data_IF_148521731544
#
_entry.id   IF_148521731544
#
_cell.length_a   1.000
_cell.length_b   1.000
_cell.length_c   1.000
_cell.angle_alpha   90.00
_cell.angle_beta   90.00
_cell.angle_gamma   90.00
#
_symmetry.space_group_name_H-M   'P 1'
#
loop_
_entity.id
_entity.type
_entity.pdbx_description
1 polymer ?
#
# COMPACT_ATOMS: atom_id res chain seq x y z
N UNK A 1 0.77 20.21 27.48
CA UNK A 1 -0.47 19.95 26.51
C UNK A 1 0.27 18.77 26.34
N UNK A 2 -0.60 18.08 26.74
CA UNK A 2 -0.74 16.32 26.64
C UNK A 2 -0.75 16.20 25.21
N UNK A 3 0.16 15.72 24.12
CA UNK A 3 0.56 14.74 22.91
C UNK A 3 -0.43 13.64 23.05
N UNK A 4 -0.61 13.07 21.33
CA UNK A 4 -0.59 11.50 20.87
C UNK A 4 0.34 10.66 21.50
N UNK A 5 1.94 10.93 22.01
CA UNK A 5 2.65 9.96 21.85
C UNK A 5 2.23 9.89 23.97
N UNK A 6 1.68 10.62 24.62
CA UNK A 6 1.70 10.32 26.07
C UNK A 6 0.22 9.66 25.79
N UNK A 7 -0.96 10.08 25.45
CA UNK A 7 -1.79 9.26 25.53
C UNK A 7 -1.76 7.51 24.69
N UNK A 8 -0.78 7.70 23.62
CA UNK A 8 -0.35 6.21 23.47
C UNK A 8 0.64 5.56 24.55
N UNK A 9 1.49 6.45 25.38
CA UNK A 9 2.26 5.55 26.63
C UNK A 9 1.14 5.04 27.53
N UNK A 10 0.19 6.16 28.07
CA UNK A 10 -0.71 5.56 28.92
C UNK A 10 -1.71 4.70 28.63
N UNK A 11 -1.89 4.43 27.28
CA UNK A 11 -2.91 2.98 26.88
C UNK A 11 -4.42 4.03 26.91
N UNK A 12 -4.41 5.34 26.62
CA UNK A 12 -5.87 6.46 26.63
C UNK A 12 -6.58 5.82 25.23
N UNK A 13 -6.92 4.87 25.18
CA UNK A 13 -8.24 4.53 23.84
C UNK A 13 -8.62 5.57 23.44
N UNK A 14 -9.49 6.41 24.54
CA UNK A 14 -10.48 7.53 24.14
C UNK A 14 -9.90 8.87 23.39
N UNK A 15 -8.90 9.11 24.08
CA UNK A 15 -7.40 10.15 23.01
C UNK A 15 -7.19 9.96 21.82
N UNK A 16 -6.63 8.46 22.08
CA UNK A 16 -6.00 8.19 20.99
C UNK A 16 -7.07 8.15 19.74
N UNK A 17 -8.27 7.59 20.07
CA UNK A 17 -9.47 7.43 19.06
C UNK A 17 -10.00 9.08 18.69
N UNK A 18 -10.31 9.58 19.45
CA UNK A 18 -10.50 11.72 19.31
C UNK A 18 -9.42 12.22 18.39
N UNK A 19 -8.23 11.54 18.48
CA UNK A 19 -7.18 12.48 18.12
C UNK A 19 -6.94 11.87 16.50
N UNK A 20 -7.53 10.26 16.51
CA UNK A 20 -7.35 9.92 14.83
C UNK A 20 -8.20 9.91 14.14
N UNK A 21 -9.72 10.68 15.13
CA UNK A 21 -11.00 11.36 13.72
C UNK A 21 -10.69 12.19 13.84
N UNK A 22 -9.84 13.34 13.93
CA UNK A 22 -9.66 14.30 13.20
C UNK A 22 -8.21 13.97 11.66
N UNK A 23 -8.50 14.35 10.87
CA UNK A 23 -8.33 13.89 9.78
C UNK A 23 -6.56 15.05 9.74
N UNK A 24 -6.75 15.72 10.27
CA UNK A 24 -4.94 16.42 9.96
C UNK A 24 -4.31 15.82 10.75
N UNK A 25 -4.36 15.15 11.37
CA UNK A 25 -3.41 14.31 12.36
C UNK A 25 -2.68 13.54 11.27
N UNK A 26 -1.80 13.30 11.50
CA UNK A 26 -0.79 11.89 10.79
C UNK A 26 -0.22 10.74 11.62
N UNK A 27 -1.66 10.13 11.44
CA UNK A 27 -1.09 8.68 12.43
C UNK A 27 0.30 8.31 12.74
N UNK A 28 1.40 8.78 11.43
CA UNK A 28 2.57 7.78 11.11
C UNK A 28 3.28 9.04 11.61
N UNK A 29 2.99 9.61 12.43
CA UNK A 29 3.82 11.34 12.56
C UNK A 29 4.79 10.52 14.04
N UNK A 30 6.19 10.78 13.57
CA UNK A 30 7.23 10.29 14.77
C UNK A 30 7.05 11.09 15.78
N UNK A 31 7.64 11.24 17.04
CA UNK A 31 8.24 12.35 18.21
C UNK A 31 9.30 12.90 17.71
N UNK A 32 10.47 12.93 18.63
CA UNK A 32 11.82 14.06 18.16
C UNK A 32 12.67 12.83 18.15
N UNK A 33 12.32 11.71 18.16
CA UNK A 33 13.21 10.08 18.30
C UNK A 33 12.81 9.66 17.10
N UNK A 34 11.69 9.93 16.57
CA UNK A 34 10.82 9.05 15.26
C UNK A 34 9.97 8.18 15.83
N UNK A 35 9.47 7.89 16.81
CA UNK A 35 8.69 7.17 17.20
C UNK A 35 7.59 7.15 17.26
N UNK A 36 6.34 6.70 16.35
CA UNK A 36 5.52 6.91 15.89
C UNK A 36 4.05 6.09 16.86
N UNK A 37 2.67 6.57 16.87
CA UNK A 37 2.12 6.07 18.12
C UNK A 37 1.83 4.56 18.30
N UNK A 38 1.97 4.20 16.87
CA UNK A 38 2.33 2.64 16.86
C UNK A 38 3.37 1.64 17.42
N UNK A 39 4.42 2.14 17.12
CA UNK A 39 5.62 2.03 18.29
C UNK A 39 5.58 2.16 19.82
N UNK A 40 4.84 3.37 20.51
CA UNK A 40 4.94 3.49 21.90
C UNK A 40 3.98 2.56 21.80
N UNK A 41 3.02 2.31 21.52
CA UNK A 41 1.60 1.22 21.63
C UNK A 41 2.07 -0.10 22.12
N UNK A 42 3.23 -0.46 20.46
CA UNK A 42 3.27 -1.49 20.96
C UNK A 42 4.82 -1.88 21.98
N UNK A 43 5.58 -0.96 22.43
CA UNK A 43 6.43 -1.18 23.57
C UNK A 43 5.53 -0.74 24.39
N UNK A 44 4.29 -0.35 24.74
CA UNK A 44 4.15 -0.73 26.48
C UNK A 44 2.68 -1.46 26.29
N UNK A 45 2.39 -2.13 25.42
CA UNK A 45 1.78 -3.65 25.38
C UNK A 45 -0.20 -3.23 25.19
N UNK A 46 0.01 -2.04 24.65
CA UNK A 46 -1.77 -1.53 24.74
C UNK A 46 -2.00 -2.30 23.30
N UNK A 47 -2.62 -3.91 23.27
CA UNK A 47 -2.96 -4.49 22.26
C UNK A 47 -4.27 -3.94 21.13
N UNK A 48 -5.43 -2.83 22.15
CA UNK A 48 -6.75 -2.45 21.38
C UNK A 48 -5.84 -1.28 20.55
N UNK A 49 -5.20 -0.75 21.09
CA UNK A 49 -4.68 0.30 20.14
C UNK A 49 -3.92 -0.14 18.87
N UNK A 50 -2.92 -0.61 19.32
CA UNK A 50 -2.11 -1.13 18.02
C UNK A 50 -2.88 -2.18 16.82
N UNK A 51 -4.17 -2.45 17.14
CA UNK A 51 -4.90 -3.58 16.40
C UNK A 51 -5.80 -1.96 15.83
N UNK A 52 -6.40 -0.83 16.61
CA UNK A 52 -6.96 0.15 16.27
C UNK A 52 -6.07 1.24 14.98
N UNK A 53 -4.80 1.47 15.46
CA UNK A 53 -3.82 2.25 14.36
C UNK A 53 -3.63 1.24 13.47
N UNK A 54 -3.31 -0.13 13.04
CA UNK A 54 -3.44 -0.94 12.67
C UNK A 54 -4.42 -0.75 11.21
N UNK A 55 -5.82 -0.76 11.84
CA UNK A 55 -7.34 -0.75 11.15
C UNK A 55 -6.92 0.96 10.57
N UNK A 56 -6.71 1.76 11.03
CA UNK A 56 -6.96 3.08 10.68
C UNK A 56 -5.67 3.57 9.32
N UNK A 57 -4.91 2.18 9.22
CA UNK A 57 -4.09 2.67 8.29
C UNK A 57 -2.28 2.94 8.69
N UNK A 58 -2.11 2.29 9.79
CA UNK A 58 -0.34 2.90 10.16
C UNK A 58 0.00 1.89 9.94
N UNK A 59 1.70 2.83 9.51
CA UNK A 59 2.47 2.40 8.45
C UNK A 59 3.02 0.75 9.79
N UNK A 60 2.75 -0.51 9.24
CA UNK A 60 3.40 -1.62 10.42
C UNK A 60 5.05 -1.52 10.63
N UNK A 61 5.61 -1.10 9.15
CA UNK A 61 7.06 -1.08 9.16
C UNK A 61 7.98 0.39 9.22
N UNK A 62 6.84 1.08 9.71
CA UNK A 62 7.66 2.48 10.47
C UNK A 62 8.59 2.55 11.21
N UNK A 63 9.60 3.27 10.42
CA UNK A 63 11.01 2.67 11.80
C UNK A 63 11.40 4.24 12.13
N UNK A 64 11.94 4.17 13.56
CA UNK A 64 12.40 5.33 14.39
C UNK A 64 13.61 5.69 13.81
N UNK A 65 14.75 6.40 14.93
CA UNK A 65 15.89 6.98 14.15
C UNK A 65 16.90 5.90 14.26
N UNK A 66 16.52 4.81 15.05
CA UNK A 66 17.24 3.13 15.28
C UNK A 66 17.48 2.91 14.16
N UNK A 67 15.92 2.76 13.38
CA UNK A 67 15.71 1.50 12.56
C UNK A 67 15.02 0.75 12.79
N UNK A 68 14.79 0.67 14.46
CA UNK A 68 13.84 -0.21 14.62
C UNK A 68 12.06 0.28 14.18
N UNK A 69 11.93 -1.08 14.09
CA UNK A 69 9.98 -1.08 13.68
C UNK A 69 9.33 -1.51 15.08
N UNK A 70 8.26 -1.10 14.97
CA UNK A 70 7.19 -1.77 16.19
C UNK A 70 7.35 -3.41 16.28
N UNK A 71 7.23 -4.11 15.77
CA UNK A 71 7.64 -6.10 16.23
C UNK A 71 8.81 -5.56 16.81
N UNK A 72 10.27 -4.93 16.28
CA UNK A 72 11.20 -4.65 17.40
C UNK A 72 10.76 -4.69 18.60
N UNK A 73 10.60 -3.66 19.03
CA UNK A 73 9.98 -2.89 20.54
C UNK A 73 8.68 -4.02 21.29
N UNK A 74 7.70 -4.64 20.33
CA UNK A 74 6.76 -5.83 20.87
C UNK A 74 7.57 -6.87 21.23
N UNK A 75 8.73 -7.46 20.48
CA UNK A 75 9.40 -8.64 20.48
C UNK A 75 10.53 -8.00 22.03
N UNK A 76 11.10 -7.01 22.19
CA UNK A 76 11.70 -6.24 23.15
C UNK A 76 11.27 -6.83 24.42
N UNK A 77 10.07 -6.30 24.75
CA UNK A 77 9.08 -6.23 25.70
C UNK A 77 8.09 -6.89 26.33
N UNK A 78 8.06 -8.08 25.15
CA UNK A 78 7.56 -9.84 25.72
C UNK A 78 6.33 -9.71 25.37
N UNK A 79 5.26 -8.36 24.59
CA UNK A 79 4.34 -8.42 24.14
C UNK A 79 3.76 -9.20 22.89
N UNK A 80 3.58 -10.67 23.56
CA UNK A 80 3.32 -11.85 22.26
C UNK A 80 2.32 -11.48 21.03
N UNK A 81 0.57 -11.06 21.92
CA UNK A 81 -0.01 -11.00 21.47
C UNK A 81 0.61 -9.87 20.51
N UNK A 82 0.78 -8.83 20.68
CA UNK A 82 1.02 -7.44 19.40
C UNK A 82 2.12 -7.86 18.41
N UNK A 83 3.07 -9.40 18.91
CA UNK A 83 3.79 -9.69 17.45
C UNK A 83 2.79 -10.23 17.04
N UNK A 84 2.10 -11.35 17.62
CA UNK A 84 1.47 -11.60 16.31
C UNK A 84 0.55 -11.42 15.40
N UNK A 85 -0.34 -10.28 15.89
CA UNK A 85 -1.02 -9.00 15.45
C UNK A 85 -0.06 -8.48 14.18
N UNK A 86 1.19 -7.85 14.57
CA UNK A 86 2.26 -7.17 13.37
C UNK A 86 2.43 -8.69 12.69
N UNK A 87 2.87 -9.28 12.56
CA UNK A 87 2.89 -10.32 11.95
C UNK A 87 1.83 -10.84 10.88
N UNK A 88 0.48 -10.99 11.54
CA UNK A 88 -0.49 -11.23 10.88
C UNK A 88 -0.77 -9.61 9.59
N UNK A 89 -0.67 -8.51 10.23
CA UNK A 89 -0.47 -7.56 9.25
C UNK A 89 0.88 -7.41 8.69
N UNK A 90 1.40 -8.19 8.27
CA UNK A 90 2.30 -8.49 7.26
C UNK A 90 3.60 -7.50 7.74
N UNK A 91 4.10 -7.37 8.70
CA UNK A 91 5.67 -6.83 9.43
C UNK A 91 6.36 -7.91 8.98
N UNK A 92 7.50 -6.68 8.35
CA UNK A 92 9.10 -7.47 7.57
C UNK A 92 9.41 -8.11 9.19
N UNK A 93 9.29 -9.78 9.36
CA UNK A 93 10.30 -9.98 10.30
C UNK A 93 11.24 -10.13 10.40
N UNK A 94 11.75 -9.63 9.50
CA UNK A 94 13.77 -9.95 8.84
C UNK A 94 14.26 -8.61 9.08
N UNK A 95 13.85 -7.78 9.34
CA UNK A 95 13.65 -5.71 9.29
C UNK A 95 15.05 -5.87 10.27
N UNK A 96 15.85 -4.73 9.68
CA UNK A 96 17.15 -4.89 10.71
C UNK A 96 17.13 -3.17 10.95
N UNK A 97 17.63 -3.10 12.19
CA UNK A 97 17.81 -1.80 12.81
C UNK A 97 19.44 -1.31 12.97
N UNK A 98 19.45 -0.29 13.26
CA UNK A 98 20.85 0.50 12.87
C UNK A 98 21.80 -0.45 13.45
N UNK A 99 22.11 -1.05 14.42
CA UNK A 99 22.82 -2.59 14.85
C UNK A 99 22.94 -3.65 13.96
N UNK A 100 21.84 -3.93 13.57
CA UNK A 100 21.87 -4.98 12.25
C UNK A 100 20.73 -5.80 13.32
N UNK A 101 20.19 -5.81 14.27
CA UNK A 101 19.47 -7.12 15.19
C UNK A 101 18.32 -6.44 14.37
N UNK A 102 17.88 -7.40 14.23
CA UNK A 102 16.04 -8.04 13.75
C UNK A 102 15.26 -8.44 15.20
N UNK A 103 14.22 -8.00 15.10
CA UNK A 103 13.24 -8.53 16.32
C UNK A 103 13.53 -10.06 16.56
N UNK A 104 14.06 -10.64 16.39
CA UNK A 104 14.19 -12.20 16.54
C UNK A 104 15.81 -12.11 18.06
N UNK A 105 16.39 -11.28 17.19
CA UNK A 105 17.50 -11.15 18.19
C UNK A 105 17.36 -10.06 19.50
N UNK A 106 16.15 -9.27 19.69
CA UNK A 106 15.59 -9.05 21.38
C UNK A 106 15.05 -9.48 21.71
N UNK A 107 13.84 -10.65 21.18
CA UNK A 107 13.35 -11.70 21.71
C UNK A 107 14.01 -12.55 22.12
N UNK A 108 14.94 -13.25 21.64
CA UNK A 108 16.34 -14.09 22.15
C UNK A 108 17.25 -13.41 23.43
N UNK A 109 17.58 -12.30 23.15
CA UNK A 109 18.41 -11.33 24.41
C UNK A 109 17.87 -11.62 25.31
N UNK A 110 16.47 -11.03 25.69
CA UNK A 110 15.57 -10.94 26.61
C UNK A 110 15.23 -12.81 27.23
N UNK A 111 14.78 -12.92 26.19
CA UNK A 111 14.49 -14.65 26.42
C UNK A 111 13.21 -14.99 26.62
N UNK A 112 12.58 -14.27 25.63
CA UNK A 112 11.07 -14.31 25.24
C UNK A 112 10.98 -15.86 24.22
N UNK A 113 11.13 -17.02 25.05
CA UNK A 113 11.23 -17.70 24.25
C UNK A 113 10.00 -18.51 23.52
N UNK A 114 8.73 -18.20 23.84
CA UNK A 114 7.41 -18.13 22.94
C UNK A 114 7.43 -17.37 22.18
N UNK A 115 8.05 -16.11 22.10
CA UNK A 115 8.02 -14.87 20.81
C UNK A 115 9.10 -15.36 19.73
N UNK A 116 10.27 -16.11 20.59
CA UNK A 116 11.16 -16.76 19.13
C UNK A 116 10.45 -17.42 18.37
N UNK A 117 9.35 -18.39 19.29
CA UNK A 117 8.94 -19.44 18.19
C UNK A 117 8.56 -19.03 17.45
N UNK A 118 6.91 -18.19 18.00
CA UNK A 118 6.48 -17.76 16.59
C UNK A 118 7.14 -16.84 15.68
N UNK A 119 8.16 -16.12 15.79
CA UNK A 119 9.20 -15.26 15.04
C UNK A 119 9.13 -16.36 14.08
N UNK A 120 10.13 -17.32 14.45
CA UNK A 120 10.61 -18.70 13.85
C UNK A 120 9.74 -19.15 12.47
N UNK A 121 8.12 -19.34 13.21
CA UNK A 121 7.20 -19.68 12.46
C UNK A 121 6.70 -18.98 11.54
N UNK A 122 7.33 -17.70 11.65
CA UNK A 122 6.90 -16.66 10.82
C UNK A 122 7.83 -16.44 10.02
N UNK A 123 8.96 -17.04 9.90
CA UNK A 123 9.76 -16.98 8.80
C UNK A 123 11.14 -15.89 9.21
N UNK A 124 11.53 -15.66 10.73
CA UNK A 124 12.64 -15.30 10.84
C UNK A 124 13.83 -15.94 11.00
N UNK A 125 14.74 -15.37 10.32
CA UNK A 125 15.67 -15.88 9.93
C UNK A 125 16.70 -15.79 11.39
N UNK A 126 16.85 -17.44 11.87
CA UNK A 126 17.89 -17.84 12.98
C UNK A 126 19.48 -17.31 12.55
N UNK A 127 20.06 -17.62 11.78
CA UNK A 127 20.97 -17.46 10.41
C UNK A 127 21.67 -15.77 10.41
N UNK A 128 20.62 -14.51 10.48
CA UNK A 128 20.79 -13.43 10.11
C UNK A 128 22.04 -13.07 10.95
N UNK A 129 23.29 -12.49 10.79
CA UNK A 129 23.82 -11.80 11.78
C UNK A 129 24.02 -10.19 11.88
N UNK A 130 24.10 -9.98 13.05
CA UNK A 130 23.93 -8.26 13.00
C UNK A 130 25.18 -7.56 12.71
N UNK A 131 25.97 -6.67 13.08
CA UNK A 131 26.90 -5.56 13.51
C UNK A 131 27.86 -6.20 13.65
N UNK A 132 27.89 -6.87 14.90
CA UNK A 132 29.12 -7.25 15.75
C UNK A 132 29.28 -8.66 15.43
N UNK A 133 28.36 -9.03 14.27
CA UNK A 133 28.60 -10.54 13.83
C UNK A 133 28.08 -11.95 14.62
N UNK A 134 27.26 -11.61 15.87
CA UNK A 134 26.15 -12.20 16.22
C UNK A 134 24.94 -12.57 15.54
N UNK A 135 24.50 -13.77 15.65
CA UNK A 135 23.53 -14.41 15.49
C UNK A 135 21.93 -14.50 16.33
N UNK A 136 20.59 -14.18 16.29
CA UNK A 136 20.02 -14.44 17.10
C UNK A 136 20.59 -15.75 18.62
N UNK A 137 20.39 -16.88 17.57
CA UNK A 137 21.17 -17.59 18.68
C UNK A 137 21.96 -17.89 19.46
N UNK A 138 23.32 -16.76 19.21
CA UNK A 138 24.23 -16.49 20.16
C UNK A 138 23.61 -15.33 21.28
N UNK A 139 22.68 -15.01 21.06
CA UNK A 139 22.45 -13.60 22.39
C UNK A 139 21.10 -14.79 22.76
N UNK A 140 20.49 -16.00 22.37
CA UNK A 140 19.99 -16.74 23.33
C UNK A 140 20.53 -17.48 24.77
N UNK A 141 19.67 -17.62 25.59
CA UNK A 141 20.24 -18.09 26.94
C UNK A 141 20.40 -19.46 26.27
N UNK A 142 21.27 -19.76 27.32
CA UNK A 142 21.68 -21.68 27.23
C UNK A 142 20.59 -22.11 27.62
N UNK A 143 20.72 -22.98 26.52
CA UNK A 143 19.82 -24.78 26.00
C UNK A 143 18.31 -24.19 25.37
N UNK A 144 18.18 -22.82 24.81
CA UNK A 144 17.32 -22.58 24.06
C UNK A 144 17.66 -22.78 22.52
N UNK A 145 19.21 -22.44 22.56
CA UNK A 145 19.26 -22.14 20.81
C UNK A 145 19.34 -23.18 19.94
N UNK A 146 19.70 -24.84 20.68
CA UNK A 146 19.24 -25.91 19.79
C UNK A 146 17.84 -26.14 19.38
N UNK A 147 16.79 -25.32 20.53
CA UNK A 147 15.31 -25.83 20.18
C UNK A 147 15.26 -24.72 19.40
N UNK A 148 15.64 -23.40 18.76
CA UNK A 148 15.56 -22.74 17.86
C UNK A 148 15.88 -23.37 16.83
N UNK A 149 16.88 -23.59 17.09
CA UNK A 149 17.68 -24.27 15.54
C UNK A 149 17.16 -25.72 14.65
N UNK A 150 16.50 -26.03 15.76
CA UNK A 150 16.04 -27.45 15.59
C UNK A 150 14.30 -27.42 14.82
N UNK A 151 13.54 -25.99 15.62
CA UNK A 151 12.38 -25.53 15.17
C UNK A 151 12.92 -24.62 13.51
N UNK A 152 13.88 -24.20 13.83
CA UNK A 152 14.54 -23.39 11.83
C UNK A 152 14.59 -24.40 11.02
N UNK A 153 14.89 -25.74 11.13
CA UNK A 153 15.42 -26.53 10.38
C UNK A 153 14.21 -27.07 10.02
N UNK A 154 13.24 -27.68 10.82
CA UNK A 154 12.06 -28.21 10.33
C UNK A 154 11.18 -27.27 9.30
N UNK A 155 11.16 -25.78 9.75
CA UNK A 155 11.20 -25.06 9.32
C UNK A 155 11.62 -24.46 7.91
N UNK A 156 12.72 -25.29 7.42
CA UNK A 156 13.04 -25.55 6.18
C UNK A 156 14.03 -24.60 5.92
N UNK A 157 14.88 -23.72 7.16
CA UNK A 157 15.70 -22.77 6.79
C UNK A 157 17.61 -23.17 6.94
N UNK A 158 18.36 -22.67 5.69
CA UNK A 158 19.47 -23.06 5.41
C UNK A 158 20.66 -22.60 6.81
N UNK A 159 21.20 -23.03 7.57
CA UNK A 159 21.83 -22.76 8.38
C UNK A 159 23.37 -22.50 8.71
N UNK A 160 23.51 -21.42 6.57
CA UNK A 160 24.54 -20.51 6.35
C UNK A 160 24.20 -19.51 7.22
N UNK A 161 25.53 -18.88 8.11
CA UNK A 161 25.75 -17.48 8.82
C UNK A 161 25.17 -16.83 7.29
N UNK A 162 24.14 -15.74 7.29
CA UNK A 162 23.98 -14.68 6.57
C UNK A 162 24.67 -13.18 7.31
N UNK A 163 25.54 -12.69 6.68
CA UNK A 163 26.84 -11.54 7.24
C UNK A 163 25.81 -10.25 7.01
N UNK A 164 25.81 -9.85 8.30
CA UNK A 164 25.35 -8.17 8.07
C UNK A 164 26.07 -7.18 6.95
N UNK A 165 25.02 -7.05 6.05
CA UNK A 165 25.40 -5.88 4.40
C UNK A 165 24.72 -4.54 5.11
N UNK A 166 26.00 -3.93 5.71
CA UNK A 166 25.88 -2.43 5.78
C UNK A 166 25.28 -2.06 4.25
N UNK A 167 23.84 -1.76 3.59
CA UNK A 167 22.93 -1.67 2.71
C UNK A 167 22.73 0.70 2.91
N UNK A 168 23.18 1.26 4.11
CA UNK A 168 23.53 2.31 4.08
C UNK A 168 24.11 3.46 2.69
N UNK A 169 25.25 2.67 2.20
CA UNK A 169 25.77 3.23 0.36
C UNK A 169 24.91 2.86 -0.85
N UNK A 170 24.18 1.96 -0.13
CA UNK A 170 23.93 1.30 -1.87
C UNK A 170 22.67 2.40 -1.97
N UNK A 171 22.09 3.14 -1.29
CA UNK A 171 20.88 4.61 -2.08
C UNK A 171 19.69 4.01 -2.42
N UNK A 172 19.41 2.27 -1.88
CA UNK A 172 18.31 1.46 -2.61
C UNK A 172 17.51 1.41 -1.06
N UNK A 173 18.09 2.51 0.03
CA UNK A 173 16.72 2.90 1.27
C UNK A 173 16.17 3.77 0.39
N UNK A 174 14.78 3.16 0.16
CA UNK A 174 13.59 4.41 -0.13
C UNK A 174 13.35 4.66 1.04
N UNK A 175 14.21 5.16 1.83
CA UNK A 175 13.74 5.72 3.08
C UNK A 175 14.01 7.29 3.17
N UNK A 176 12.65 7.80 3.23
CA UNK A 176 12.49 8.98 3.75
C UNK A 176 13.31 9.18 4.88
N UNK A 177 14.55 9.30 5.27
CA UNK A 177 14.82 9.74 6.57
C UNK A 177 14.11 10.69 7.42
N UNK A 178 12.98 11.40 6.69
CA UNK A 178 12.02 12.62 7.18
C UNK A 178 10.88 11.34 8.05
N UNK A 179 11.12 11.62 9.18
CA UNK A 179 9.59 11.24 9.62
C UNK A 179 8.99 12.23 9.48
N UNK A 180 9.19 13.41 9.11
CA UNK A 180 8.66 14.67 9.11
C UNK A 180 8.08 15.19 7.84
N UNK A 181 8.26 13.71 7.36
CA UNK A 181 6.75 13.94 5.75
C UNK A 181 5.37 14.21 6.23
N UNK A 182 5.29 14.73 7.81
CA UNK A 182 3.61 14.99 8.28
C UNK A 182 3.99 16.53 9.26
N UNK A 183 5.18 16.89 9.33
CA UNK A 183 5.26 17.64 10.16
C UNK A 183 4.68 19.52 9.85
N UNK A 184 4.22 19.40 9.01
CA UNK A 184 4.03 21.05 7.97
C UNK A 184 2.41 21.01 7.72
N UNK A 185 1.46 21.06 8.13
CA UNK A 185 0.67 22.90 8.18
C UNK A 185 0.51 22.50 6.24
N UNK A 186 -0.20 22.07 5.66
CA UNK A 186 -0.15 22.29 3.68
C UNK A 186 0.70 22.50 3.88
N UNK A 187 1.09 21.26 2.49
CA UNK A 187 2.58 21.52 1.88
C UNK A 187 2.21 23.14 1.07
N UNK A 188 2.94 24.06 0.94
CA UNK A 188 3.23 25.39 0.07
C UNK A 188 3.64 24.97 -1.32
N UNK A 189 2.72 25.09 -2.47
CA UNK A 189 3.07 24.93 -4.03
C UNK A 189 4.52 25.58 -4.43
N UNK A 190 4.93 26.89 -3.50
CA UNK A 190 5.85 27.28 -3.71
C UNK A 190 7.62 26.44 -3.24
N UNK A 191 7.11 25.41 -2.49
CA UNK A 191 7.91 24.47 -1.90
C UNK A 191 8.49 23.48 -2.82
N UNK A 192 7.69 23.35 -3.58
CA UNK A 192 7.50 22.32 -5.09
C UNK A 192 8.68 22.85 -6.40
N UNK A 193 9.32 22.28 -6.52
CA UNK A 193 10.34 22.08 -7.43
C UNK A 193 9.71 21.46 -8.70
N UNK A 194 8.91 22.24 -9.54
CA UNK A 194 8.41 21.35 -10.47
C UNK A 194 8.98 21.87 -12.06
N UNK A 195 9.40 20.76 -12.21
CA UNK A 195 10.46 20.80 -13.30
C UNK A 195 9.54 19.98 -15.01
N UNK A 196 8.90 19.21 -15.02
CA UNK A 196 8.39 18.44 -16.43
C UNK A 196 6.98 18.04 -16.29
N UNK A 197 6.08 18.51 -17.38
CA UNK A 197 4.92 18.19 -16.75
C UNK A 197 4.92 16.85 -17.68
N UNK A 198 4.21 15.79 -16.98
CA UNK A 198 3.89 14.45 -17.32
C UNK A 198 2.53 14.06 -18.09
N UNK A 199 1.50 14.63 -17.84
CA UNK A 199 0.16 14.63 -18.58
C UNK A 199 -1.29 15.37 -18.00
N UNK A 200 -1.63 16.13 -19.08
CA UNK A 200 -2.82 16.75 -18.90
C UNK A 200 -4.18 15.46 -19.32
N UNK A 201 -4.84 15.41 -18.12
CA UNK A 201 -5.99 14.86 -18.17
C UNK A 201 -7.24 15.52 -17.88
N UNK A 202 -8.30 14.99 -18.31
CA UNK A 202 -9.68 15.58 -17.98
C UNK A 202 -9.98 16.17 -16.12
N UNK A 203 -9.25 15.64 -15.68
CA UNK A 203 -8.58 15.71 -14.16
C UNK A 203 -7.79 16.01 -13.19
N UNK A 204 -7.26 16.73 -14.33
CA UNK A 204 -6.17 17.61 -13.96
C UNK A 204 -4.63 17.79 -14.66
N UNK A 205 -3.77 18.27 -14.06
CA UNK A 205 -2.45 18.30 -14.53
C UNK A 205 -1.63 17.70 -13.59
N UNK A 206 -0.83 16.51 -14.17
CA UNK A 206 0.26 16.01 -13.93
C UNK A 206 1.44 16.79 -13.48
N UNK A 207 2.50 16.87 -12.67
CA UNK A 207 3.86 17.51 -12.81
C UNK A 207 4.92 16.79 -11.99
N UNK A 208 6.02 16.47 -12.81
CA UNK A 208 7.66 15.85 -11.79
C UNK A 208 7.82 16.97 -11.40
N UNK A 209 8.33 16.89 -10.32
CA UNK A 209 9.17 18.12 -9.57
C UNK A 209 9.91 17.11 -8.17
N UNK A 210 10.55 18.28 -7.71
CA UNK A 210 11.54 17.94 -5.83
C UNK A 210 10.30 18.60 -5.08
N UNK A 211 10.68 17.96 -4.10
CA UNK A 211 10.56 18.46 -2.67
C UNK A 211 11.52 17.63 -1.65
N UNK A 212 11.85 18.49 -0.82
CA UNK A 212 12.30 17.80 0.54
C UNK A 212 13.96 16.68 -0.12
N UNK A 213 14.34 16.82 -1.38
CA UNK A 213 15.27 16.19 -2.20
C UNK A 213 14.88 14.71 -2.51
N UNK A 214 13.30 14.68 -2.26
CA UNK A 214 12.19 13.36 -2.94
C UNK A 214 12.02 13.62 -4.29
N UNK A 215 12.45 13.02 -5.54
CA UNK A 215 11.43 13.41 -6.85
C UNK A 215 9.78 12.84 -6.17
N UNK A 216 9.19 13.65 -6.75
CA UNK A 216 7.37 13.76 -6.81
C UNK A 216 6.60 13.82 -8.19
N UNK A 217 5.91 13.23 -7.83
CA UNK A 217 4.57 13.93 -9.01
C UNK A 217 3.27 14.82 -8.06
N UNK A 218 3.20 15.96 -8.44
CA UNK A 218 2.41 16.73 -8.42
C UNK A 218 0.80 16.48 -9.26
N UNK A 219 -0.05 16.27 -8.85
CA UNK A 219 -1.29 16.37 -10.02
C UNK A 219 -1.93 17.54 -9.33
N UNK A 220 -2.26 19.12 -10.55
CA UNK A 220 -3.04 19.81 -9.79
C UNK A 220 -4.52 19.45 -10.64
N UNK A 221 -5.80 19.70 -9.81
CA UNK A 221 -6.82 18.81 -9.80
C UNK A 221 -7.57 20.44 -10.47
N UNK A 222 -8.36 19.57 -11.61
CA UNK A 222 -8.87 20.62 -12.46
C UNK A 222 -10.13 20.58 -11.80
N UNK A 223 -10.77 22.11 -11.27
CA UNK A 223 -11.68 22.24 -10.48
C UNK A 223 -12.16 23.54 -11.03
N UNK A 224 -13.29 23.80 -11.63
CA UNK A 224 -13.69 25.26 -12.27
C UNK A 224 -13.99 26.31 -11.26
N UNK A 225 -14.22 26.49 -10.22
CA UNK A 225 -14.45 26.81 -9.08
C UNK A 225 -13.81 26.42 -7.91
N UNK A 226 -12.86 26.44 -7.24
CA UNK A 226 -12.26 26.68 -5.89
C UNK A 226 -13.35 26.93 -4.70
N UNK A 227 -14.16 26.76 -4.41
CA UNK A 227 -15.12 27.98 -3.70
C UNK A 227 -14.51 27.15 -1.99
N UNK A 228 -14.55 28.03 -0.79
CA UNK A 228 -14.45 27.89 -0.15
C UNK A 228 -14.79 26.53 0.91
N UNK A 229 -15.85 25.36 0.77
CA UNK A 229 -16.63 24.73 0.52
C UNK A 229 -15.37 23.21 0.26
N UNK A 230 -15.24 23.56 -1.37
CA UNK A 230 -14.64 22.82 -2.33
C UNK A 230 -12.76 22.41 -1.49
N UNK A 231 -12.26 23.86 -0.79
CA UNK A 231 -10.85 23.69 -0.05
C UNK A 231 -11.08 23.04 1.34
N UNK A 232 -12.27 22.71 2.21
CA UNK A 232 -12.97 22.14 2.67
C UNK A 232 -12.73 20.87 2.80
N UNK A 233 -13.82 20.79 2.26
CA UNK A 233 -14.01 19.13 1.42
C UNK A 233 -12.71 18.31 1.09
N UNK A 234 -11.84 19.14 0.42
CA UNK A 234 -10.45 18.43 0.03
C UNK A 234 -9.18 18.39 1.18
N UNK A 235 -9.60 19.53 2.18
CA UNK A 235 -8.52 19.27 3.54
C UNK A 235 -9.71 18.12 4.34
N UNK A 236 -9.88 18.07 4.18
CA UNK A 236 -10.78 16.29 4.99
C UNK A 236 -11.26 15.35 4.49
N UNK A 237 -10.71 15.31 2.90
CA UNK A 237 -10.92 14.00 2.19
C UNK A 237 -9.56 13.18 1.42
N UNK A 238 -8.18 14.11 1.63
CA UNK A 238 -6.93 13.78 0.89
C UNK A 238 -6.49 13.12 2.01
N UNK A 239 -6.37 13.26 3.32
CA UNK A 239 -5.56 12.81 4.31
C UNK A 239 -6.16 10.89 4.54
N UNK A 240 -7.50 10.45 3.88
CA UNK A 240 -7.53 9.71 3.59
C UNK A 240 -6.97 8.46 2.81
N UNK A 241 -6.05 9.42 1.84
CA UNK A 241 -5.27 8.88 0.75
C UNK A 241 -4.10 8.57 1.07
N UNK A 242 -3.58 9.04 2.02
CA UNK A 242 -2.18 8.49 2.73
C UNK A 242 -2.22 7.34 3.47
N UNK A 243 -2.31 6.66 2.59
CA UNK A 243 -2.41 4.75 2.69
C UNK A 243 -0.72 4.45 2.97
N UNK A 244 -0.03 4.24 3.65
CA UNK A 244 1.01 3.70 3.78
C UNK A 244 1.74 2.50 4.43
N UNK A 245 0.28 1.84 4.90
CA UNK A 245 0.37 0.58 5.36
C UNK A 245 1.22 -0.91 4.46
N UNK A 246 0.84 -0.52 3.30
CA UNK A 246 1.12 -1.77 2.38
C UNK A 246 1.79 -1.43 1.09
N UNK A 247 2.73 -2.03 0.72
CA UNK A 247 3.47 -1.70 -0.10
C UNK A 247 3.05 -1.94 -1.67
N UNK A 248 1.96 -2.55 -2.11
CA UNK A 248 1.16 -2.40 -3.40
C UNK A 248 0.25 -1.38 -3.62
N UNK A 249 0.03 0.08 -2.26
CA UNK A 249 -0.28 0.96 -2.62
C UNK A 249 0.16 2.29 -2.62
N UNK A 250 0.34 2.84 -3.43
CA UNK A 250 1.28 4.51 -3.55
C UNK A 250 0.20 5.08 -3.41
N UNK A 251 0.65 5.74 -1.69
CA UNK A 251 -0.01 6.77 -1.25
C UNK A 251 0.26 8.22 -1.73
N UNK A 252 -0.70 9.03 -1.41
CA UNK A 252 -0.54 10.24 -1.38
C UNK A 252 0.57 10.52 0.36
N UNK A 253 1.24 11.77 -0.83
CA UNK A 253 2.17 11.60 0.36
C UNK A 253 1.93 12.70 0.87
N UNK A 254 1.14 14.13 0.26
CA UNK A 254 0.90 15.53 1.08
C UNK A 254 -0.16 16.08 -0.12
N UNK A 255 -0.45 17.18 0.14
CA UNK A 255 -1.39 18.13 -0.45
C UNK A 255 -0.70 19.43 -0.31
N UNK A 256 -1.20 19.99 -1.10
CA UNK A 256 -1.30 21.94 -1.31
C UNK A 256 -3.21 22.30 -1.47
N UNK A 257 -2.94 22.81 -0.78
CA UNK A 257 -4.58 23.61 -0.95
C UNK A 257 -4.08 25.50 -0.95
N UNK A 258 -3.75 25.42 -1.83
CA UNK A 258 -4.04 27.16 -2.18
C UNK A 258 -5.23 27.67 -3.06
N UNK A 259 -5.97 28.07 -3.18
CA UNK A 259 -7.46 28.19 -3.90
C UNK A 259 -6.49 29.64 -5.15
N UNK A 260 -6.38 29.18 -6.25
CA UNK A 260 -7.65 27.96 -7.23
C UNK A 260 -7.01 26.86 -6.97
N UNK A 261 -5.82 26.31 -6.97
CA UNK A 261 -4.87 25.66 -6.80
C UNK A 261 -5.01 24.49 -5.54
N UNK A 262 -5.53 23.43 -6.25
CA UNK A 262 -5.41 22.17 -5.17
C UNK A 262 -4.88 21.43 -5.50
N UNK A 263 -3.48 20.68 -5.07
CA UNK A 263 -2.44 19.67 -5.54
C UNK A 263 -2.50 18.70 -4.58
N UNK A 264 -2.43 17.46 -5.56
CA UNK A 264 -1.76 16.05 -4.41
C UNK A 264 -0.92 15.55 -4.96
N UNK A 265 0.14 15.68 -3.96
CA UNK A 265 1.45 14.96 -4.55
C UNK A 265 1.90 13.48 -3.60
N UNK A 266 2.26 12.50 -4.95
CA UNK A 266 2.44 11.45 -4.73
C UNK A 266 4.06 11.55 -5.13
N UNK A 267 4.65 10.10 -4.69
CA UNK A 267 6.11 9.22 -5.37
C UNK A 267 6.12 9.31 -7.01
N UNK A 268 7.22 9.57 -7.20
CA UNK A 268 6.91 9.37 -8.85
C UNK A 268 7.76 8.21 -9.16
N UNK A 269 7.29 7.35 -9.61
CA UNK A 269 7.07 6.29 -10.55
C UNK A 269 8.02 6.31 -11.61
N UNK A 270 8.94 5.57 -11.88
CA UNK A 270 9.56 6.07 -13.06
C UNK A 270 9.08 5.70 -14.32
N UNK A 271 8.42 4.17 -14.43
CA UNK A 271 8.26 3.50 -15.24
C UNK A 271 6.46 4.16 -15.95
N UNK A 272 5.94 4.76 -14.90
CA UNK A 272 4.42 5.47 -15.38
C UNK A 272 3.59 4.52 -15.14
N UNK A 273 2.48 4.86 -15.64
CA UNK A 273 1.26 3.61 -15.26
C UNK A 273 1.44 2.21 -15.93
N UNK A 274 0.73 1.56 -15.40
CA UNK A 274 0.36 0.22 -16.55
C UNK A 274 -0.49 0.33 -17.71
N UNK A 275 -1.25 1.17 -17.74
CA UNK A 275 -1.44 1.49 -19.27
C UNK A 275 -0.30 2.32 -20.08
N UNK A 276 0.63 3.18 -19.29
CA UNK A 276 1.82 3.12 -20.74
C UNK A 276 2.83 2.42 -20.83
N UNK A 277 2.91 1.24 -19.54
CA UNK A 277 3.64 0.41 -19.81
C UNK A 277 3.01 -0.82 -21.06
N UNK A 278 2.47 -0.82 -20.68
CA UNK A 278 1.58 -2.37 -22.15
C UNK A 278 1.42 -1.32 -23.24
N UNK A 279 0.79 -0.02 -23.49
CA UNK A 279 0.74 0.29 -24.73
C UNK A 279 1.32 1.32 -25.37
N UNK A 280 2.16 1.96 -24.50
CA UNK A 280 3.09 3.05 -24.77
C UNK A 280 4.70 2.48 -25.15
N UNK A 281 5.88 3.70 -25.43
CA UNK A 281 7.07 3.16 -25.92
C UNK A 281 7.91 2.43 -24.62
N UNK A 282 7.32 2.32 -23.39
CA UNK A 282 7.67 1.90 -22.59
C UNK A 282 9.40 1.18 -22.43
N UNK A 283 10.11 -0.05 -23.19
CA UNK A 283 11.07 -0.72 -23.65
C UNK A 283 10.85 -1.64 -22.50
N UNK A 284 9.74 -2.02 -21.92
CA UNK A 284 9.84 -2.85 -20.91
C UNK A 284 8.96 -4.41 -21.25
N UNK A 285 9.52 -5.13 -21.99
CA UNK A 285 8.89 -6.70 -22.17
C UNK A 285 8.26 -7.13 -21.45
N UNK A 286 6.66 -7.25 -20.77
CA UNK A 286 6.24 -7.56 -19.87
C UNK A 286 5.49 -9.32 -20.29
N UNK A 287 6.40 -10.20 -20.00
CA UNK A 287 6.34 -11.77 -20.45
C UNK A 287 4.58 -12.50 -19.12
N UNK A 288 4.38 -13.56 -19.82
CA UNK A 288 3.31 -14.54 -18.99
C UNK A 288 3.66 -13.90 -17.09
N UNK A 289 4.61 -14.28 -16.58
CA UNK A 289 5.23 -14.47 -15.17
C UNK A 289 5.00 -12.63 -14.89
N UNK A 290 5.14 -11.64 -15.62
CA UNK A 290 5.53 -10.71 -14.64
C UNK A 290 4.25 -9.55 -15.35
N UNK A 291 3.02 -10.33 -15.97
CA UNK A 291 1.49 -9.83 -16.31
C UNK A 291 0.89 -10.69 -14.85
N UNK A 292 1.29 -12.12 -14.39
CA UNK A 292 0.71 -12.40 -13.39
C UNK A 292 0.74 -11.88 -11.79
N UNK A 293 2.37 -11.40 -11.92
CA UNK A 293 2.78 -10.31 -10.86
C UNK A 293 2.44 -9.54 -10.46
N UNK A 294 1.76 -9.02 -11.36
CA UNK A 294 1.50 -7.44 -11.52
C UNK A 294 -0.25 -7.16 -11.20
N UNK A 295 -0.78 -8.72 -11.76
CA UNK A 295 -2.09 -9.44 -11.28
C UNK A 295 -1.95 -9.32 -9.81
N UNK A 296 -0.89 -9.96 -9.26
CA UNK A 296 -1.11 -10.54 -7.42
C UNK A 296 -0.66 -9.14 -6.99
N UNK A 297 -0.19 -7.76 -7.65
CA UNK A 297 0.40 -7.35 -6.88
C UNK A 297 -0.91 -5.90 -6.37
N UNK A 298 -1.63 -5.85 -7.67
CA UNK A 298 -3.06 -5.25 -7.54
C UNK A 298 -3.91 -6.01 -6.71
N UNK A 299 -4.30 -7.14 -7.08
CA UNK A 299 -5.02 -8.05 -6.39
C UNK A 299 -4.88 -7.94 -4.60
N UNK A 300 -3.23 -8.10 -4.35
CA UNK A 300 -3.14 -7.49 -3.28
C UNK A 300 -3.47 -6.02 -2.63
N UNK A 301 -3.05 -5.48 -3.15
CA UNK A 301 -3.04 -3.60 -3.31
C UNK A 301 -4.77 -3.54 -2.46
N UNK A 302 -5.66 -3.62 -3.61
CA UNK A 302 -7.52 -3.82 -3.38
C UNK A 302 -7.70 -4.77 -2.33
N UNK A 303 -7.27 -5.93 -2.16
CA UNK A 303 -7.70 -6.75 -0.62
C UNK A 303 -7.53 -6.22 0.37
N UNK A 304 -6.01 -5.64 0.55
CA UNK A 304 -5.45 -3.91 1.27
C UNK A 304 -7.12 -3.05 1.68
N UNK A 305 -7.04 -2.82 0.29
CA UNK A 305 -8.19 -1.68 0.72
C UNK A 305 -9.41 -1.83 1.18
N UNK A 306 -10.11 -2.72 0.57
CA UNK A 306 -11.12 -3.61 1.02
C UNK A 306 -11.20 -3.73 2.61
N UNK A 307 -10.35 -4.22 3.03
CA UNK A 307 -10.18 -4.62 4.47
C UNK A 307 -10.16 -3.35 5.55
N UNK A 308 -9.73 -2.63 4.49
CA UNK A 308 -9.87 -0.94 5.30
C UNK A 308 -11.23 -0.15 6.10
N UNK A 309 -11.65 -0.18 7.10
CA UNK A 309 -12.87 0.16 7.58
C UNK A 309 -12.80 2.03 7.21
N UNK A 310 -12.08 2.46 6.57
CA UNK A 310 -12.26 4.00 6.24
C UNK A 310 -12.54 3.90 4.43
N UNK A 311 -13.80 4.34 4.18
CA UNK A 311 -14.44 4.64 2.76
C UNK A 311 -13.30 5.50 2.33
N UNK A 312 -12.50 4.74 1.05
CA UNK A 312 -10.99 5.74 0.46
C UNK A 312 -12.51 6.35 -0.62
N UNK A 313 -11.61 7.81 -0.45
CA UNK A 313 -12.70 8.65 -2.08
C UNK A 313 -12.97 7.67 -2.87
N UNK A 314 -14.06 7.65 -4.14
CA UNK A 314 -14.33 6.96 -5.27
C UNK A 314 -13.50 6.88 -6.15
N UNK A 315 -12.83 5.35 -6.27
CA UNK A 315 -11.29 5.09 -6.69
C UNK A 315 -12.15 3.91 -8.00
N UNK A 316 -11.72 4.64 -9.10
CA UNK A 316 -11.79 2.83 -10.54
C UNK A 316 -10.98 2.58 -10.83
N UNK A 317 -10.87 1.53 -10.53
CA UNK A 317 -9.49 0.46 -10.51
C UNK A 317 -9.31 0.22 -12.39
N UNK A 318 -8.07 0.95 -12.92
CA UNK A 318 -8.14 0.58 -14.57
C UNK A 318 -6.20 0.77 -14.41
N UNK A 319 -5.89 0.50 -15.97
CA UNK A 319 -4.31 0.49 -15.72
C UNK A 319 -3.90 1.76 -16.08
N UNK A 320 -4.01 3.04 -16.30
CA UNK A 320 -4.01 3.97 -15.72
C UNK A 320 -3.71 4.70 -14.32
N UNK A 321 -4.35 4.09 -13.25
CA UNK A 321 -4.20 4.28 -12.07
C UNK A 321 -3.36 3.20 -11.28
N UNK A 322 -2.81 2.73 -12.26
CA UNK A 322 -1.70 1.48 -11.50
C UNK A 322 -0.14 1.98 -11.72
N UNK A 323 0.29 2.11 -10.81
CA UNK A 323 1.80 2.77 -11.05
C UNK A 323 2.60 1.65 -11.45
N UNK A 324 4.08 1.86 -12.05
CA UNK A 324 4.83 0.84 -11.94
C UNK A 324 6.35 0.89 -11.13
N UNK A 325 6.94 0.56 -10.46
CA UNK A 325 8.04 0.72 -9.32
C UNK A 325 9.30 0.22 -10.50
N UNK A 326 10.98 0.79 -9.69
CA UNK A 326 11.53 0.48 -11.12
C UNK A 326 12.08 -0.52 -10.87
N UNK A 327 11.67 -1.69 -9.52
CA UNK A 327 11.47 -3.11 -9.28
C UNK A 327 10.76 -3.75 -10.47
N UNK A 328 9.76 -3.11 -11.01
CA UNK A 328 8.23 -3.92 -11.93
C UNK A 328 7.41 -4.46 -10.59
N UNK A 329 7.45 -3.51 -9.21
CA UNK A 329 5.95 -3.96 -8.61
C UNK A 329 5.46 -2.66 -8.71
N UNK A 330 3.69 -3.57 -8.96
CA UNK A 330 2.42 -2.70 -9.14
C UNK A 330 2.03 -1.85 -7.57
N UNK A 331 1.39 -0.84 -8.16
CA UNK A 331 1.30 0.33 -6.60
C UNK A 331 0.05 1.13 -7.13
N UNK A 332 -1.15 0.60 -6.87
CA UNK A 332 -2.48 1.04 -6.62
C UNK A 332 -2.29 2.66 -6.07
N UNK A 333 -2.24 3.97 -7.56
CA UNK A 333 -2.20 5.05 -7.15
C UNK A 333 -3.22 6.02 -6.46
N UNK A 334 -3.42 6.54 -4.92
CA UNK A 334 -4.13 6.83 -4.40
C UNK A 334 -4.18 7.95 -4.93
N UNK A 335 -3.03 9.40 -5.47
CA UNK A 335 -3.41 10.50 -6.00
C UNK A 335 -4.54 10.45 -7.16
N UNK A 336 -4.68 9.17 -7.48
CA UNK A 336 -6.03 9.05 -8.65
C UNK A 336 -7.55 9.02 -8.27
N UNK A 337 -7.81 8.84 -6.92
CA UNK A 337 -8.75 8.72 -6.61
C UNK A 337 -9.81 9.65 -6.28
N UNK A 338 -10.83 9.68 -6.38
CA UNK A 338 -12.01 11.11 -6.93
C UNK A 338 -12.64 11.80 -5.83
N UNK A 339 -11.90 13.08 -5.20
CA UNK A 339 -12.70 13.72 -4.53
C UNK A 339 -14.36 13.88 -4.72
N UNK A 340 -15.00 14.70 -3.57
CA UNK A 340 -16.69 14.14 -3.88
C UNK A 340 -17.18 15.16 -4.20
N UNK A 341 -16.02 16.45 -4.61
CA UNK A 341 -16.32 17.69 -5.67
C UNK A 341 -16.08 17.19 -7.14
N UNK A 342 -15.27 16.48 -7.15
CA UNK A 342 -14.68 16.19 -8.65
C UNK A 342 -15.52 15.22 -9.76
N UNK A 343 -15.72 15.65 -10.70
CA UNK A 343 -16.53 15.02 -12.24
C UNK A 343 -17.93 14.28 -11.44
N UNK A 344 -18.64 15.04 -10.74
CA UNK A 344 -20.10 14.57 -10.92
C UNK A 344 -21.35 13.82 -12.02
N UNK A 345 -20.82 12.55 -11.76
CA UNK A 345 -21.55 12.05 -13.15
C UNK A 345 -20.70 11.81 -14.23
N UNK A 346 -19.47 12.24 -14.49
CA UNK A 346 -18.71 11.95 -15.24
C UNK A 346 -18.07 10.59 -15.30
N UNK A 347 -17.12 10.13 -16.26
CA UNK A 347 -16.37 8.90 -16.56
C UNK A 347 -15.26 8.85 -17.50
N UNK A 348 -14.06 8.88 -17.34
CA UNK A 348 -13.20 8.86 -18.72
C UNK A 348 -12.90 7.29 -19.14
N UNK A 349 -13.20 6.55 -18.18
CA UNK A 349 -12.37 5.02 -18.49
C UNK A 349 -13.50 4.20 -17.97
N UNK A 350 -14.38 4.13 -18.86
CA UNK A 350 -15.76 3.08 -18.89
C UNK A 350 -15.39 2.04 -19.34
N UNK A 351 -14.38 1.64 -20.14
CA UNK A 351 -14.27 0.27 -20.43
C UNK A 351 -13.60 -0.83 -19.45
N UNK A 352 -12.76 -0.01 -18.41
CA UNK A 352 -12.78 -0.92 -17.35
C UNK A 352 -14.04 -1.33 -16.17
N UNK A 353 -15.20 -0.41 -16.30
CA UNK A 353 -16.02 -0.46 -15.61
C UNK A 353 -17.38 -1.62 -15.68
N UNK A 354 -17.45 -2.39 -14.31
CA UNK A 354 -18.81 -3.23 -14.65
C UNK A 354 -20.23 -2.92 -15.30
N UNK A 355 -21.19 -3.17 -16.06
CA UNK A 355 -22.43 -2.77 -15.83
C UNK A 355 -22.86 -2.19 -14.84
N UNK A 356 -22.78 -2.71 -13.70
CA UNK A 356 -23.98 -1.97 -12.34
C UNK A 356 -22.96 -1.01 -11.94
N UNK A 357 -22.12 -0.59 -12.56
CA UNK A 357 -21.37 0.34 -11.72
C UNK A 357 -21.16 1.69 -12.78
N UNK A 358 -21.86 0.97 -14.19
CA UNK A 358 -22.32 2.30 -14.62
C UNK A 358 -24.03 2.69 -14.59
N UNK A 359 -24.54 1.39 -14.55
CA UNK A 359 -26.34 1.89 -14.19
C UNK A 359 -26.54 2.22 -12.89
N UNK A 360 -26.32 2.03 -11.76
CA UNK A 360 -27.03 1.88 -10.18
C UNK A 360 -26.18 3.35 -10.10
N UNK A 361 -27.29 3.80 -9.10
CA UNK A 361 -26.42 4.70 -8.14
C UNK A 361 -25.19 4.42 -6.91
N UNK A 362 -24.44 5.29 -6.45
CA UNK A 362 -23.14 4.74 -5.69
C UNK A 362 -23.88 4.20 -4.73
N UNK A 363 -24.54 4.17 -3.86
CA UNK A 363 -25.79 3.62 -2.78
C UNK A 363 -25.92 2.16 -2.52
N UNK A 364 -26.18 2.19 -3.95
CA UNK A 364 -27.02 0.70 -4.46
C UNK A 364 -25.60 -0.08 -5.59
N UNK A 365 -24.62 0.10 -5.15
CA UNK A 365 -23.31 -0.61 -5.85
C UNK A 365 -23.01 -1.53 -4.91
N UNK A 366 -22.45 -3.01 -5.43
CA UNK A 366 -21.39 -3.62 -4.24
C UNK A 366 -20.38 -2.84 -5.05
N UNK A 367 -19.53 -2.23 -4.50
CA UNK A 367 -18.55 -1.89 -4.60
C UNK A 367 -17.15 -2.56 -5.16
N UNK A 368 -17.11 -4.06 -3.79
CA UNK A 368 -16.53 -4.87 -4.10
C UNK A 368 -16.05 -5.31 -5.48
N UNK A 369 -17.34 -5.95 -5.98
CA UNK A 369 -17.93 -6.63 -6.89
C UNK A 369 -17.48 -6.02 -7.84
N UNK A 370 -17.85 -4.43 -8.13
CA UNK A 370 -17.45 -3.75 -9.48
C UNK A 370 -15.86 -3.54 -9.21
N UNK A 371 -15.32 -3.40 -8.13
CA UNK A 371 -13.43 -3.54 -8.57
C UNK A 371 -13.03 -4.72 -8.59
N UNK A 372 -14.07 -6.09 -8.51
CA UNK A 372 -13.39 -7.14 -9.10
C UNK A 372 -13.72 -7.50 -10.49
N UNK A 373 -14.60 -6.51 -10.94
CA UNK A 373 -14.70 -6.67 -12.82
C UNK A 373 -13.60 -5.90 -13.00
N UNK A 374 -13.66 -4.65 -12.86
CA UNK A 374 -12.67 -3.86 -13.36
C UNK A 374 -10.82 -4.34 -12.77
N UNK A 375 -10.78 -4.93 -12.08
CA UNK A 375 -9.37 -6.11 -12.22
C UNK A 375 -9.38 -7.12 -12.86
N UNK A 376 -10.70 -7.73 -13.48
CA UNK A 376 -10.42 -9.03 -14.41
C UNK A 376 -10.04 -8.21 -15.80
N UNK A 377 -10.78 -6.79 -16.43
CA UNK A 377 -10.38 -6.12 -17.00
C UNK A 377 -8.83 -5.88 -17.19
N UNK A 378 -8.35 -5.50 -16.32
CA UNK A 378 -7.13 -5.85 -16.17
C UNK A 378 -5.63 -6.51 -16.23
N UNK A 379 -6.84 -7.54 -15.54
CA UNK A 379 -5.90 -9.44 -16.00
C UNK A 379 -6.18 -9.57 -17.72
N UNK A 380 -7.59 -8.80 -18.29
CA UNK A 380 -7.46 -9.45 -19.87
C UNK A 380 -6.51 -8.54 -20.23
N UNK A 381 -6.67 -7.14 -20.45
CA UNK A 381 -5.55 -6.19 -20.72
C UNK A 381 -3.89 -6.80 -20.71
N UNK A 382 -3.55 -7.14 -19.23
CA UNK A 382 -2.23 -8.18 -19.15
C UNK A 382 -1.87 -9.16 -19.96
N UNK A 383 -3.03 -10.02 -20.11
CA UNK A 383 -3.10 -10.78 -21.61
C UNK A 383 -2.91 -10.99 -22.27
N UNK A 384 -3.63 -9.67 -23.31
CA UNK A 384 -4.14 -9.90 -24.46
C UNK A 384 -3.19 -8.64 -24.81
N UNK A 385 -2.74 -8.14 -24.41
CA UNK A 385 -1.80 -6.51 -24.53
C UNK A 385 -2.68 -5.77 -25.49
N UNK A 386 -4.08 -5.56 -25.57
CA UNK A 386 -4.64 -4.84 -26.50
C UNK A 386 -5.47 -3.62 -25.70
N UNK A 387 -6.00 -2.88 -25.87
CA UNK A 387 -6.69 -1.24 -25.09
C UNK A 387 -8.37 -2.21 -25.26
N UNK A 388 -8.71 -2.26 -23.99
CA UNK A 388 -10.27 -2.59 -24.04
C UNK A 388 -11.66 -1.36 -24.74
N UNK A 389 -12.13 -2.45 -25.76
CA UNK A 389 -13.24 -1.78 -26.87
C UNK A 389 -11.86 -0.23 -27.36
N UNK A 390 -10.68 -0.31 -27.55
CA UNK A 390 -10.38 0.43 -28.58
C UNK A 390 -10.87 1.11 -29.35
N UNK A 391 -11.75 0.70 -30.06
CA UNK A 391 -12.40 1.16 -31.60
C UNK A 391 -13.60 2.27 -31.12
N UNK A 392 -13.83 2.22 -29.49
CA UNK A 392 -15.38 2.97 -29.22
C UNK A 392 -14.94 4.18 -28.08
N UNK A 393 -15.05 5.62 -28.77
CA UNK A 393 -15.32 6.25 -27.55
C UNK A 393 -16.23 5.99 -26.29
N UNK A 394 -15.63 6.39 -25.05
CA UNK A 394 -16.05 6.58 -23.99
C UNK A 394 -17.50 6.24 -23.90
N UNK A 395 -18.20 7.19 -24.48
CA UNK A 395 -19.57 7.70 -24.34
C UNK A 395 -19.95 6.30 -24.86
N UNK A 396 -19.66 6.12 -26.09
CA UNK A 396 -20.66 4.79 -26.62
C UNK A 396 -19.77 3.20 -26.04
N UNK A 397 -18.72 3.05 -25.43
CA UNK A 397 -18.13 1.86 -24.61
C UNK A 397 -19.14 1.88 -23.50
N UNK A 398 -19.41 2.80 -22.59
CA UNK A 398 -19.97 2.92 -21.48
C UNK A 398 -21.54 2.57 -22.01
N UNK A 399 -22.02 3.09 -22.56
CA UNK A 399 -23.28 3.37 -23.32
C UNK A 399 -23.59 1.55 -23.64
N UNK A 400 -22.60 0.68 -24.39
CA UNK A 400 -22.72 -0.19 -24.92
C UNK A 400 -22.42 -1.58 -23.88
N UNK A 401 -21.98 -1.31 -22.80
CA UNK A 401 -21.42 -1.98 -22.03
C UNK A 401 -22.85 -2.26 -20.70
N UNK A 402 -23.41 -0.97 -20.71
CA UNK A 402 -24.50 -0.48 -19.60
C UNK A 402 -25.63 -1.77 -20.12
N UNK A 403 -25.91 -1.21 -21.30
CA UNK A 403 -27.67 -1.36 -22.00
C UNK A 403 -27.59 -2.64 -23.17
N UNK A 404 -26.32 -2.47 -23.96
CA UNK A 404 -26.35 -3.41 -24.97
C UNK A 404 -25.25 -4.92 -24.56
N UNK A 405 -24.95 -5.21 -23.38
CA UNK A 405 -24.15 -5.90 -22.95
C UNK A 405 -23.11 -6.37 -23.74
N UNK A 406 -22.20 -5.07 -23.62
CA UNK A 406 -20.55 -5.32 -24.54
C UNK A 406 -20.03 -6.11 -23.74
N UNK A 407 -19.34 -6.77 -24.20
CA UNK A 407 -18.49 -7.62 -23.17
C UNK A 407 -17.23 -7.73 -24.10
N UNK A 408 -15.63 -7.58 -23.64
CA UNK A 408 -14.73 -8.42 -24.59
C UNK A 408 -15.06 -10.28 -24.44
N UNK A 409 -13.84 -10.37 -25.32
CA UNK A 409 -13.73 -12.02 -25.54
C UNK A 409 -12.04 -12.58 -25.20
N UNK A 410 -12.00 -13.37 -24.50
CA UNK A 410 -10.94 -13.78 -24.37
C UNK A 410 -10.45 -14.21 -25.63
N UNK A 411 -9.27 -13.66 -26.54
CA UNK A 411 -8.33 -14.20 -27.71
C UNK A 411 -7.88 -15.71 -27.12
N UNK A 412 -8.15 -16.82 -28.29
CA UNK A 412 -7.35 -17.90 -28.35
C UNK A 412 -5.93 -18.19 -28.07
N UNK A 413 -5.22 -18.57 -27.40
CA UNK A 413 -4.26 -17.99 -26.90
C UNK A 413 -3.71 -17.79 -25.44
N UNK A 414 -4.86 -17.03 -24.74
CA UNK A 414 -4.32 -17.01 -23.70
C UNK A 414 -4.00 -18.53 -22.66
N UNK A 415 -3.54 -18.27 -21.66
CA UNK A 415 -3.91 -19.65 -20.84
C UNK A 415 -4.66 -19.78 -20.08
N UNK A 416 -5.26 -21.25 -20.18
CA UNK A 416 -6.57 -21.53 -19.85
C UNK A 416 -6.89 -20.89 -18.67
N UNK A 417 -5.85 -21.10 -17.34
CA UNK A 417 -6.16 -20.63 -16.31
C UNK A 417 -6.24 -19.58 -16.01
N UNK A 418 -5.73 -18.31 -16.60
CA UNK A 418 -5.75 -17.12 -16.79
C UNK A 418 -7.01 -16.91 -17.14
N UNK A 419 -7.93 -17.36 -18.10
CA UNK A 419 -9.01 -17.31 -19.15
C UNK A 419 -9.97 -17.70 -18.18
N UNK A 420 -9.91 -18.70 -17.27
CA UNK A 420 -10.98 -18.90 -16.27
C UNK A 420 -11.17 -17.93 -15.42
N UNK A 421 -9.93 -17.62 -14.67
CA UNK A 421 -9.90 -16.67 -13.53
C UNK A 421 -10.59 -15.40 -14.03
N UNK A 422 -10.47 -14.84 -15.41
CA UNK A 422 -11.06 -13.52 -15.68
C UNK A 422 -12.54 -13.93 -16.14
N UNK A 423 -12.85 -15.03 -16.47
CA UNK A 423 -14.43 -15.42 -16.57
C UNK A 423 -15.05 -15.06 -15.63
N UNK A 424 -14.17 -15.52 -14.30
CA UNK A 424 -14.73 -15.80 -12.62
C UNK A 424 -15.27 -14.51 -12.37
N UNK A 425 -14.02 -13.56 -12.77
CA UNK A 425 -13.90 -12.13 -11.85
C UNK A 425 -14.82 -11.55 -12.60
N UNK A 426 -15.27 -11.83 -14.00
CA UNK A 426 -16.26 -10.98 -14.87
C UNK A 426 -18.03 -11.74 -14.68
N UNK A 427 -17.71 -12.16 -13.78
CA UNK A 427 -19.30 -13.17 -13.68
C UNK A 427 -20.62 -12.00 -14.08
N UNK A 428 -22.00 -11.70 -14.73
CA UNK A 428 -22.42 -10.96 -14.73
C UNK A 428 -23.27 -10.71 -13.41
N UNK A 429 -23.58 -11.82 -12.69
CA UNK A 429 -24.24 -11.89 -11.41
C UNK A 429 -22.93 -11.26 -9.93
N UNK A 430 -23.01 -10.02 -9.75
CA UNK A 430 -21.81 -9.52 -8.98
C UNK A 430 -22.04 -10.10 -7.47
N UNK A 431 -22.89 -10.73 -7.06
CA UNK A 431 -22.82 -12.24 -5.97
C UNK A 431 -22.16 -12.86 -6.25
N UNK A 432 -21.61 -13.56 -7.29
CA UNK A 432 -20.91 -14.93 -7.89
C UNK A 432 -19.48 -14.19 -7.86
N UNK A 433 -18.96 -13.12 -8.33
CA UNK A 433 -17.81 -12.66 -8.57
C UNK A 433 -17.16 -12.97 -6.90
N UNK A 434 -15.73 -13.19 -7.28
CA UNK A 434 -15.28 -13.68 -5.57
C UNK A 434 -14.51 -12.45 -5.19
N UNK A 435 -14.42 -12.30 -3.83
CA UNK A 435 -13.72 -11.25 -3.06
C UNK A 435 -12.10 -11.63 -3.73
N UNK A 436 -11.30 -9.95 -3.53
CA UNK A 436 -9.76 -10.01 -3.60
C UNK A 436 -8.96 -11.34 -2.81
N UNK A 437 -9.42 -11.49 -1.21
CA UNK A 437 -8.80 -12.72 -0.54
C UNK A 437 -9.19 -14.06 -1.13
N UNK A 438 -10.03 -14.15 -1.83
CA UNK A 438 -10.02 -15.85 -2.47
C UNK A 438 -9.28 -15.74 -3.75
N UNK A 439 -9.05 -14.75 -4.14
CA UNK A 439 -7.92 -14.76 -5.39
C UNK A 439 -6.55 -14.98 -5.29
N UNK A 440 -6.47 -13.78 -4.32
CA UNK A 440 -4.86 -13.44 -4.05
C UNK A 440 -4.24 -15.09 -3.81
N UNK A 441 -4.43 -15.70 -3.09
CA UNK A 441 -3.74 -17.15 -3.37
C UNK A 441 -3.91 -18.29 -4.48
N UNK A 442 -4.46 -18.24 -5.44
CA UNK A 442 -4.63 -18.30 -6.87
C UNK A 442 -3.60 -18.16 -7.12
N UNK A 443 -3.65 -16.31 -7.33
CA UNK A 443 -2.50 -15.91 -8.26
C UNK A 443 -1.19 -16.17 -7.80
N UNK A 444 -0.60 -16.66 -6.21
CA UNK A 444 0.48 -16.71 -5.80
C UNK A 444 0.41 -18.25 -6.26
N UNK A 445 -0.15 -19.29 -6.26
CA UNK A 445 -0.17 -20.60 -6.70
C UNK A 445 0.55 -20.39 -8.33
N UNK A 446 0.15 -19.35 -9.10
CA UNK A 446 0.22 -19.43 -10.72
C UNK A 446 1.77 -18.37 -10.82
N UNK A 447 2.04 -17.84 -9.85
CA UNK A 447 3.81 -17.26 -9.54
C UNK A 447 4.56 -17.94 -9.38
N UNK A 448 4.29 -19.71 -9.03
CA UNK A 448 5.02 -20.47 -8.45
C UNK A 448 5.39 -21.48 -9.77
#
# INVERSE_FOLDING_TARGET
>A
MEDIFHWCREGNAIQVRLWLDDTEHDMNQGDDHGFSPLHWCAKEGHYKLVEMLLQRGARVNATNMGDDIPLHLAAAHGHRDIVLLLLRERSDVNATNEHGNSPLHYACFWGYDVICEDLINHGALVSLANKDGDTPLDKTKQGYAKRFQDLAERNGQEMKKISFKDQSWLGLKTRSRDATLSRYKGININDLDLRSQLAITPTGQTWRGRWQKNDIVAKFLDVRQCTPRISRDFNEEFPKLRIFSHPNILPVIGACNTPPNLVVISQYMPRGSLYDLLHGAAGVVVDTAQAVRFALDIARGMAYLHSLERIVPRYYLNSYHVMIDEDLTARINMGDAKFSFQERGRLYHPAWMSPEALLKKPADRNWEACDMWSFAMCMWELATREIPFADLSPMECGMKIACEGLREKIPPGTSPYLSKLITICMNEDPGKRPKFDMIVPILDKMKR
#
